data_IF_559746506466
#
_entry.id   IF_559746506466
#
_cell.length_a   1.000
_cell.length_b   1.000
_cell.length_c   1.000
_cell.angle_alpha   90.00
_cell.angle_beta   90.00
_cell.angle_gamma   90.00
#
_symmetry.space_group_name_H-M   'P 1'
#
loop_
_entity.id
_entity.type
_entity.pdbx_description
1 polymer ?
#
# COMPACT_ATOMS: atom_id res chain seq x y z
N UNK A 1 53.33 21.91 -8.61
CA UNK A 1 51.55 21.14 -9.33
C UNK A 1 50.98 20.13 -8.33
N UNK A 2 50.83 20.76 -7.46
CA UNK A 2 50.31 19.82 -5.89
C UNK A 2 48.69 20.45 -5.71
N UNK A 3 49.07 21.67 -6.19
CA UNK A 3 47.58 22.75 -5.38
C UNK A 3 46.70 22.73 -6.44
N UNK A 4 47.05 22.67 -7.82
CA UNK A 4 45.44 22.76 -8.59
C UNK A 4 44.76 21.32 -8.65
N UNK A 5 45.58 20.14 -8.22
CA UNK A 5 44.63 19.17 -8.22
C UNK A 5 43.98 19.26 -7.24
N UNK A 6 44.13 19.53 -5.68
CA UNK A 6 43.89 19.30 -4.44
C UNK A 6 42.15 20.62 -4.96
N UNK A 7 42.15 21.70 -5.35
CA UNK A 7 40.88 22.19 -5.91
C UNK A 7 39.87 21.93 -6.76
N UNK A 8 40.40 20.70 -8.02
CA UNK A 8 39.81 20.16 -8.52
C UNK A 8 39.00 19.27 -8.27
N UNK A 9 39.94 18.48 -6.97
CA UNK A 9 38.98 17.46 -6.41
C UNK A 9 37.86 17.62 -5.45
N UNK A 10 38.20 19.21 -4.51
CA UNK A 10 36.93 19.14 -4.01
C UNK A 10 35.85 20.11 -4.36
N UNK A 11 36.13 20.68 -5.99
CA UNK A 11 34.82 21.05 -6.86
C UNK A 11 34.21 19.77 -7.45
N UNK A 12 34.76 18.63 -7.73
CA UNK A 12 34.09 17.27 -7.67
C UNK A 12 32.99 16.99 -7.04
N UNK A 13 33.65 16.98 -5.71
CA UNK A 13 32.97 16.45 -4.61
C UNK A 13 31.68 17.25 -3.98
N UNK A 14 32.05 18.64 -4.44
CA UNK A 14 30.56 19.35 -4.09
C UNK A 14 29.63 19.58 -5.08
N UNK A 15 29.80 19.33 -6.56
CA UNK A 15 28.96 18.58 -7.53
C UNK A 15 28.18 17.03 -7.57
N UNK A 16 28.64 16.33 -6.51
CA UNK A 16 28.26 15.19 -6.19
C UNK A 16 27.33 15.09 -4.95
N UNK A 17 26.74 16.24 -4.55
CA UNK A 17 25.52 16.31 -3.50
C UNK A 17 24.86 15.89 -4.40
N UNK A 18 23.60 14.95 -4.01
CA UNK A 18 22.47 14.26 -4.65
C UNK A 18 21.66 15.35 -4.10
N UNK A 19 20.89 16.23 -5.04
CA UNK A 19 19.74 17.00 -5.28
C UNK A 19 19.30 15.64 -4.45
N UNK A 20 18.82 15.08 -3.33
CA UNK A 20 17.68 14.84 -2.51
C UNK A 20 16.74 15.86 -2.28
N UNK A 21 16.18 16.40 -3.09
CA UNK A 21 15.00 16.93 -2.95
C UNK A 21 14.05 15.48 -1.99
N UNK A 22 14.09 15.86 -0.84
CA UNK A 22 13.72 14.98 -0.02
C UNK A 22 12.02 15.38 -0.62
N UNK A 23 11.10 14.24 -0.74
CA UNK A 23 9.81 14.43 -1.27
C UNK A 23 9.44 14.21 -0.33
N UNK A 24 9.07 14.81 0.77
CA UNK A 24 8.44 14.90 2.06
C UNK A 24 7.33 14.08 1.74
N UNK A 25 7.14 12.71 2.26
CA UNK A 25 6.31 11.66 1.88
C UNK A 25 5.13 12.18 2.19
N UNK A 26 4.51 11.97 1.55
CA UNK A 26 3.07 12.43 1.91
C UNK A 26 2.31 11.29 2.97
N UNK A 27 1.66 12.14 3.61
CA UNK A 27 0.51 11.05 4.68
C UNK A 27 -0.67 11.28 4.31
N UNK A 28 -1.58 10.48 4.76
CA UNK A 28 -3.06 10.91 4.67
C UNK A 28 -3.69 9.56 4.67
N UNK A 29 -5.32 9.60 4.95
CA UNK A 29 -6.24 8.71 5.09
C UNK A 29 -6.47 8.27 3.57
N UNK A 30 -6.82 6.80 3.38
CA UNK A 30 -7.12 6.50 2.22
C UNK A 30 -8.38 5.53 2.90
N UNK A 31 -9.12 5.05 1.79
CA UNK A 31 -10.18 4.39 1.63
C UNK A 31 -9.60 2.87 0.88
N UNK A 32 -9.59 1.63 2.16
CA UNK A 32 -9.44 0.89 1.48
C UNK A 32 -10.33 0.04 0.97
N UNK A 33 -10.89 -0.34 -0.39
CA UNK A 33 -11.78 -1.42 -0.84
C UNK A 33 -11.37 -2.43 -1.17
N UNK A 34 -12.07 -4.16 -0.39
CA UNK A 34 -11.64 -5.25 -0.84
C UNK A 34 -12.79 -6.09 -1.78
N UNK A 35 -12.24 -6.90 -2.85
CA UNK A 35 -12.83 -6.98 -3.35
C UNK A 35 -12.06 -8.83 -3.36
N UNK A 36 -13.13 -10.07 -4.02
CA UNK A 36 -12.73 -11.22 -4.86
C UNK A 36 -12.28 -10.63 -6.40
N UNK A 37 -11.75 -11.81 -7.01
CA UNK A 37 -11.87 -11.82 -8.11
C UNK A 37 -12.05 -13.64 -8.46
N UNK A 38 -13.19 -13.98 -9.40
CA UNK A 38 -13.55 -14.82 -9.60
C UNK A 38 -13.08 -14.98 -11.69
N UNK A 39 -11.37 -15.71 -11.91
CA UNK A 39 -11.30 -16.19 -13.16
C UNK A 39 -12.22 -16.92 -13.99
N UNK A 40 -13.15 -17.89 -13.03
CA UNK A 40 -14.20 -18.78 -13.82
C UNK A 40 -15.36 -17.96 -14.61
N UNK A 41 -15.46 -16.79 -13.94
CA UNK A 41 -16.61 -15.74 -13.85
C UNK A 41 -16.57 -14.73 -14.50
N UNK A 42 -14.84 -14.58 -14.48
CA UNK A 42 -14.55 -13.18 -14.94
C UNK A 42 -15.26 -12.20 -13.82
N UNK A 43 -15.93 -11.87 -12.84
CA UNK A 43 -16.21 -10.92 -12.06
C UNK A 43 -15.55 -10.88 -11.06
N UNK A 44 -15.66 -9.39 -10.76
CA UNK A 44 -14.84 -8.60 -8.79
C UNK A 44 -16.51 -8.62 -8.22
N UNK A 45 -16.41 -8.93 -6.75
CA UNK A 45 -17.43 -9.01 -6.12
C UNK A 45 -16.58 -8.45 -4.46
N UNK A 46 -17.69 -7.41 -3.66
CA UNK A 46 -16.79 -7.23 -2.98
C UNK A 46 -17.13 -8.30 -1.90
N UNK A 47 -15.92 -8.47 -1.02
CA UNK A 47 -16.04 -9.57 -0.07
C UNK A 47 -17.24 -9.86 1.20
N UNK A 48 -17.62 -8.96 1.15
CA UNK A 48 -18.74 -9.04 2.15
C UNK A 48 -20.04 -9.76 1.28
N UNK A 49 -19.89 -10.25 0.10
CA UNK A 49 -21.23 -10.90 -0.26
C UNK A 49 -20.51 -12.59 0.04
N UNK A 50 -19.72 -12.49 0.73
CA UNK A 50 -19.59 -14.45 1.35
C UNK A 50 -19.31 -14.40 2.91
N UNK A 51 -19.69 -15.56 3.24
CA UNK A 51 -19.57 -15.61 4.87
C UNK A 51 -17.90 -15.68 5.08
N UNK A 52 -17.25 -14.63 5.63
CA UNK A 52 -16.12 -14.65 6.03
C UNK A 52 -15.77 -14.28 7.59
N UNK A 53 -15.28 -14.52 7.99
CA UNK A 53 -14.43 -14.13 8.98
C UNK A 53 -13.71 -13.29 9.40
N UNK A 54 -13.29 -11.97 10.38
CA UNK A 54 -12.21 -11.28 10.68
C UNK A 54 -11.29 -10.86 9.25
N UNK A 55 -12.40 -9.77 7.96
CA UNK A 55 -11.39 -9.16 6.86
C UNK A 55 -11.07 -7.98 7.81
N UNK A 56 -9.54 -7.98 7.05
CA UNK A 56 -8.52 -7.05 7.59
C UNK A 56 -7.49 -6.15 6.76
N UNK A 57 -7.85 -4.65 6.53
CA UNK A 57 -6.66 -3.90 6.20
C UNK A 57 -5.16 -4.11 6.34
N UNK A 58 -4.40 -4.16 5.90
CA UNK A 58 -3.14 -4.51 6.62
C UNK A 58 -2.50 -3.27 6.57
N UNK A 59 -1.55 -2.45 6.81
CA UNK A 59 -0.66 -1.08 6.62
C UNK A 59 0.59 -1.82 7.37
N UNK A 60 1.26 -2.22 6.55
CA UNK A 60 2.92 -3.05 7.26
C UNK A 60 3.57 -2.12 7.36
N UNK A 61 4.07 -2.79 9.04
CA UNK A 61 4.85 -1.79 10.07
C UNK A 61 4.19 -0.94 10.70
N UNK A 62 2.75 -0.74 10.34
CA UNK A 62 2.00 0.00 11.47
C UNK A 62 0.35 -0.87 12.08
N UNK A 63 -0.10 -1.27 11.54
CA UNK A 63 -1.42 -1.23 12.09
C UNK A 63 -2.31 -2.36 10.97
N UNK A 64 -3.17 -3.22 11.85
CA UNK A 64 -4.16 -3.89 10.67
C UNK A 64 -5.73 -3.24 11.00
N UNK A 65 -6.11 -2.98 10.44
CA UNK A 65 -7.53 -2.24 10.58
C UNK A 65 -8.82 -3.37 9.40
N UNK A 66 -9.92 -3.82 11.07
CA UNK A 66 -10.89 -4.85 10.37
C UNK A 66 -11.75 -3.66 9.15
N UNK A 67 -11.93 -4.45 8.35
CA UNK A 67 -13.13 -3.95 7.54
C UNK A 67 -14.41 -4.59 7.80
N UNK A 68 -15.04 -3.53 7.71
CA UNK A 68 -16.43 -3.37 8.05
C UNK A 68 -17.29 -3.86 6.78
N UNK A 69 -18.25 -4.97 7.34
CA UNK A 69 -19.04 -5.43 6.77
C UNK A 69 -20.30 -4.65 6.73
N UNK A 70 -21.30 -4.47 5.99
CA UNK A 70 -21.46 -5.19 4.56
C UNK A 70 -19.76 -3.52 3.51
N UNK A 71 -19.67 -2.69 3.88
CA UNK A 71 -19.38 -1.63 2.92
C UNK A 71 -17.96 -2.46 2.37
N UNK A 72 -17.72 -3.40 2.70
CA UNK A 72 -16.10 -4.38 2.14
C UNK A 72 -15.22 -3.32 2.29
N UNK A 73 -14.68 -2.14 2.90
CA UNK A 73 -13.81 -1.10 3.32
C UNK A 73 -13.42 -0.66 4.31
N UNK A 74 -12.75 0.12 4.79
CA UNK A 74 -11.84 0.44 5.81
C UNK A 74 -11.50 1.85 5.29
N UNK A 75 -11.11 2.47 6.45
CA UNK A 75 -10.31 4.06 6.42
C UNK A 75 -9.30 3.05 7.09
N UNK A 76 -7.83 3.97 6.17
CA UNK A 76 -6.69 3.70 7.24
C UNK A 76 -5.57 4.66 6.78
N UNK A 77 -4.86 4.77 7.71
CA UNK A 77 -4.15 6.09 7.61
C UNK A 77 -2.53 5.53 6.98
N UNK A 78 -2.19 5.87 5.73
CA UNK A 78 -1.12 6.01 5.36
C UNK A 78 -0.18 6.87 4.88
N UNK A 79 1.01 6.32 4.75
CA UNK A 79 2.38 7.30 4.10
C UNK A 79 2.55 6.77 2.61
N UNK A 80 2.73 7.37 1.58
CA UNK A 80 3.47 7.28 0.38
C UNK A 80 4.56 6.68 0.61
N UNK A 81 4.61 5.20 -0.04
CA UNK A 81 5.68 4.46 0.43
C UNK A 81 5.53 3.08 1.07
N UNK A 82 4.42 3.58 2.12
CA UNK A 82 3.86 2.10 3.18
C UNK A 82 3.27 1.05 1.57
N UNK A 83 3.24 0.05 2.47
CA UNK A 83 2.94 -0.91 1.68
C UNK A 83 1.40 -1.21 2.09
N UNK A 84 0.40 -1.82 1.62
CA UNK A 84 -1.24 -2.14 1.89
C UNK A 84 -1.43 -3.34 1.16
N UNK A 85 -2.15 -4.20 1.92
CA UNK A 85 -2.59 -5.54 1.49
C UNK A 85 -3.98 -5.93 2.39
N UNK A 86 -4.34 -6.89 2.05
CA UNK A 86 -6.14 -7.31 2.44
C UNK A 86 -5.85 -8.64 2.77
N UNK A 87 -6.50 -9.01 3.91
CA UNK A 87 -6.59 -10.60 4.22
C UNK A 87 -7.98 -10.82 4.78
N UNK A 88 -8.18 -11.66 4.16
CA UNK A 88 -9.77 -12.49 5.23
C UNK A 88 -9.82 -13.95 4.92
N UNK A 89 -10.44 -14.10 5.98
CA UNK A 89 -10.72 -15.86 6.41
C UNK A 89 -11.74 -16.43 5.67
N UNK A 90 -12.03 -17.27 4.90
CA UNK A 90 -12.91 -18.17 4.73
C UNK A 90 -13.31 -19.72 5.09
N UNK A 91 -14.32 -20.14 5.51
CA UNK A 91 -14.67 -21.14 6.44
C UNK A 91 -14.76 -20.57 7.89
N UNK A 92 -14.57 -22.20 8.36
CA UNK A 92 -14.48 -21.69 10.46
C UNK A 92 -12.80 -21.57 10.55
N UNK A 93 -12.63 -20.21 10.28
CA UNK A 93 -10.71 -19.25 10.04
C UNK A 93 -10.06 -20.31 10.12
N UNK A 94 -10.11 -21.36 9.18
CA UNK A 94 -9.04 -22.13 8.41
C UNK A 94 -8.13 -21.40 7.45
N UNK A 95 -8.54 -21.13 6.63
CA UNK A 95 -8.14 -20.75 5.17
C UNK A 95 -8.79 -19.14 5.06
N UNK A 96 -7.06 -18.76 5.12
CA UNK A 96 -6.99 -17.12 5.10
C UNK A 96 -6.05 -16.83 3.19
N UNK A 97 -7.42 -16.14 2.78
CA UNK A 97 -6.65 -15.54 1.51
C UNK A 97 -6.52 -13.99 1.44
N UNK A 98 -5.17 -13.73 1.05
CA UNK A 98 -4.97 -12.38 1.09
C UNK A 98 -4.68 -12.22 -0.90
N UNK A 99 -4.72 -10.63 -0.57
CA UNK A 99 -4.39 -9.82 -1.98
C UNK A 99 -3.13 -9.43 -2.53
N UNK A 100 -3.04 -9.01 -3.37
CA UNK A 100 -1.43 -8.15 -3.89
C UNK A 100 -1.51 -7.78 -2.78
N UNK A 101 0.14 -7.39 -2.47
CA UNK A 101 0.24 -5.98 -1.42
C UNK A 101 0.52 -4.83 -2.26
N UNK A 102 -0.34 -3.57 -2.14
CA UNK A 102 0.03 -2.17 -3.30
C UNK A 102 1.13 -1.60 -2.48
N UNK A 103 2.04 -0.91 -2.96
CA UNK A 103 2.32 0.19 -2.35
C UNK A 103 2.14 1.49 -2.69
N UNK A 104 1.71 2.23 -1.29
CA UNK A 104 1.08 3.54 -1.69
C UNK A 104 1.64 4.45 -2.42
N UNK A 105 1.33 5.42 -3.59
CA UNK A 105 1.58 6.14 -4.28
C UNK A 105 0.65 7.71 -3.44
N UNK A 106 1.42 9.19 -3.89
CA UNK A 106 0.99 9.98 -4.43
C UNK A 106 -0.48 10.20 -4.84
N UNK A 107 -0.97 9.23 -5.85
CA UNK A 107 -2.09 9.77 -6.56
C UNK A 107 -3.05 8.64 -5.51
N UNK A 108 -2.81 7.49 -4.88
CA UNK A 108 -3.86 7.43 -3.74
C UNK A 108 -3.94 7.66 -3.06
N UNK A 109 -3.21 8.35 -2.34
CA UNK A 109 -3.93 9.59 -0.97
C UNK A 109 -4.47 10.67 -1.96
N UNK A 110 -3.99 10.83 -3.30
CA UNK A 110 -4.64 12.44 -4.08
C UNK A 110 -6.34 11.71 -3.98
N UNK A 111 -6.64 10.79 -4.61
CA UNK A 111 -7.96 9.95 -4.80
C UNK A 111 -8.82 9.40 -3.65
N UNK A 112 -8.10 9.21 -2.70
CA UNK A 112 -8.64 8.77 -1.23
C UNK A 112 -9.08 7.69 -1.42
N UNK A 113 -8.71 6.78 -2.30
CA UNK A 113 -9.24 5.13 -1.88
C UNK A 113 -7.46 4.26 -2.97
N UNK A 114 -8.02 2.83 -2.24
CA UNK A 114 -7.22 2.06 -2.81
C UNK A 114 -8.08 0.80 -3.36
N UNK A 115 -8.44 -0.17 -4.55
CA UNK A 115 -8.82 -1.49 -4.31
C UNK A 115 -8.09 -2.20 -4.38
N UNK A 116 -8.42 -3.71 -3.32
CA UNK A 116 -7.04 -4.60 -3.35
C UNK A 116 -8.39 -5.84 -3.50
N UNK A 117 -7.55 -6.33 -4.72
CA UNK A 117 -8.59 -7.58 -5.32
C UNK A 117 -7.69 -9.33 -4.53
N UNK A 118 -8.34 -9.73 -4.02
CA UNK A 118 -8.42 -11.29 -3.56
C UNK A 118 -8.35 -12.26 -4.55
N UNK A 119 -7.65 -12.85 -5.02
CA UNK A 119 -7.41 -14.02 -6.14
C UNK A 119 -8.34 -15.17 -5.23
N UNK A 120 -9.45 -15.61 -6.12
CA UNK A 120 -10.05 -17.11 -5.70
C UNK A 120 -10.46 -17.72 -6.58
#
# INVERSE_FOLDING_TARGET
MKTLTCILTVLLLLSAAPSSSEKKARRGSVTVHAWFYYPNAGAVMGICAFPIWMPQAHVWGDTSVSINCPSSSAVVDVTEGQTVSCTVAVGLKTNILASYPIVVDADNIGAGSIDLIIPR
#
